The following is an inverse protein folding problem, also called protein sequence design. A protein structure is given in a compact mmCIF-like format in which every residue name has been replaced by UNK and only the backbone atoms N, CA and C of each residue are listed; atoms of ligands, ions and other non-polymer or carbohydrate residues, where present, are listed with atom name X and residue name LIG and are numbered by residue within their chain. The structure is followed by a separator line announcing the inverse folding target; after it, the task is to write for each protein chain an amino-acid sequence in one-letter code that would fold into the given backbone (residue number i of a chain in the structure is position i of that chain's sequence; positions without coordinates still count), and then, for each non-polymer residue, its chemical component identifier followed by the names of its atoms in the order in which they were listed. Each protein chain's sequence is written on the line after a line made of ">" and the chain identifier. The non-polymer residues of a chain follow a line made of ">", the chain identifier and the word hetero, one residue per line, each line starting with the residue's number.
data_IF_234377888670
#
_entry.id   IF_234377888670
#
_cell.length_a   1.000
_cell.length_b   1.000
_cell.length_c   1.000
_cell.angle_alpha   90.00
_cell.angle_beta   90.00
_cell.angle_gamma   90.00
#
_symmetry.space_group_name_H-M   'P 1'
#
loop_
_entity.id
_entity.type
_entity.pdbx_description
1 polymer ?
#
# COMPACT_ATOMS: atom_id res chain seq x y z
N UNK A 1 -7.73 13.50 17.76
CA UNK A 1 -7.96 12.99 16.55
C UNK A 1 -6.67 11.98 16.58
N UNK A 2 -6.84 10.92 16.55
CA UNK A 2 -5.39 10.29 16.38
C UNK A 2 -5.03 9.82 15.03
N UNK A 3 -3.88 10.07 14.40
CA UNK A 3 -2.97 10.25 13.10
C UNK A 3 -2.63 8.60 13.01
N UNK A 4 -2.24 8.14 11.47
CA UNK A 4 -1.54 6.73 11.07
C UNK A 4 -0.53 7.03 10.04
N UNK A 5 0.58 6.89 10.27
CA UNK A 5 1.30 7.18 9.15
C UNK A 5 1.26 5.49 7.61
N UNK A 6 0.49 6.51 7.17
CA UNK A 6 -0.01 5.66 5.49
C UNK A 6 1.12 6.02 4.41
N UNK A 7 1.99 4.69 3.98
CA UNK A 7 2.87 4.92 2.95
C UNK A 7 2.81 3.91 1.79
N UNK A 8 3.14 4.75 0.87
CA UNK A 8 2.92 3.07 -0.13
C UNK A 8 4.71 2.23 0.06
N UNK A 9 4.78 1.05 -0.49
CA UNK A 9 6.24 0.54 -0.64
C UNK A 9 7.56 1.21 -1.06
N UNK A 10 7.05 2.23 -2.07
CA UNK A 10 8.41 2.95 -2.39
C UNK A 10 7.90 4.03 -2.34
N UNK A 11 6.63 4.79 -1.88
CA UNK A 11 6.66 6.07 -1.40
C UNK A 11 6.54 6.54 -0.26
N UNK A 12 6.78 8.28 0.02
CA UNK A 12 6.52 9.01 1.41
C UNK A 12 5.53 8.55 2.27
N UNK A 13 5.90 8.34 3.78
CA UNK A 13 4.93 7.99 4.67
C UNK A 13 3.90 9.48 4.45
N UNK A 14 2.80 9.04 4.47
CA UNK A 14 1.31 10.17 4.60
C UNK A 14 0.84 10.07 5.72
N UNK A 15 0.78 11.40 6.65
CA UNK A 15 -0.44 11.24 7.72
C UNK A 15 -1.48 11.42 7.55
N UNK A 16 -2.04 10.31 7.79
CA UNK A 16 -4.17 10.48 7.33
C UNK A 16 -4.71 9.57 9.23
N UNK A 17 -6.01 10.22 9.05
CA UNK A 17 -6.70 9.83 9.88
C UNK A 17 -6.90 8.37 10.58
N UNK A 18 -6.72 8.25 11.56
CA UNK A 18 -7.25 6.82 11.99
C UNK A 18 -8.93 6.49 11.67
N UNK A 19 -8.74 5.13 10.59
CA UNK A 19 -9.81 4.97 10.13
C UNK A 19 -10.52 5.15 8.98
N UNK A 20 -9.31 5.83 8.03
CA UNK A 20 -9.00 6.29 6.96
C UNK A 20 -9.18 4.79 5.87
N UNK A 21 -9.72 4.72 4.97
CA UNK A 21 -10.14 3.54 4.02
C UNK A 21 -8.93 3.70 3.32
N UNK A 22 -8.19 2.34 2.67
CA UNK A 22 -7.48 2.42 1.67
C UNK A 22 -7.59 2.89 0.55
N UNK A 23 -9.16 2.93 -0.20
CA UNK A 23 -9.47 4.12 -1.29
C UNK A 23 -9.26 5.17 -0.72
N UNK A 24 -9.26 6.55 0.10
CA UNK A 24 -9.06 7.42 0.70
C UNK A 24 -7.48 7.41 0.44
N UNK A 25 -6.99 6.57 0.83
CA UNK A 25 -4.99 6.59 0.84
C UNK A 25 -5.12 6.76 0.01
N UNK A 26 -5.14 6.15 -1.08
CA UNK A 26 -4.45 5.39 -2.68
C UNK A 26 -5.33 7.11 -3.62
N UNK A 27 -6.22 7.19 -3.04
CA UNK A 27 -6.37 9.00 -3.76
C UNK A 27 -5.42 10.09 -3.49
N UNK A 28 -4.92 9.72 -2.44
CA UNK A 28 -4.03 10.71 -2.07
C UNK A 28 -2.26 9.85 -2.70
N UNK A 29 -2.21 8.54 -2.16
CA UNK A 29 -1.08 8.45 -2.77
C UNK A 29 -0.92 7.99 -4.48
N UNK A 30 -1.85 7.85 -4.91
CA UNK A 30 -1.75 7.37 -6.36
C UNK A 30 -2.44 7.91 -7.28
N UNK A 31 -1.98 8.03 -8.27
CA UNK A 31 -2.29 8.65 -9.51
C UNK A 31 -3.69 8.11 -10.18
N UNK A 32 -4.64 8.99 -10.55
CA UNK A 32 -5.67 8.73 -11.15
C UNK A 32 -6.04 7.52 -12.49
N UNK A 33 -4.85 7.31 -13.10
CA UNK A 33 -4.71 6.48 -14.07
C UNK A 33 -3.94 4.80 -13.15
N UNK A 34 -3.67 4.89 -11.98
CA UNK A 34 -3.10 3.87 -11.39
C UNK A 34 -4.18 3.04 -10.49
N UNK A 35 -4.79 4.51 -10.15
CA UNK A 35 -6.35 4.19 -9.41
C UNK A 35 -7.53 3.42 -9.91
N UNK A 36 -7.75 3.56 -11.53
CA UNK A 36 -8.60 2.87 -11.63
C UNK A 36 -8.45 1.32 -12.32
N UNK A 37 -7.26 1.15 -12.08
CA UNK A 37 -6.52 -0.09 -12.61
C UNK A 37 -6.31 -1.07 -11.59
N UNK A 38 -6.44 -0.30 -9.65
CA UNK A 38 -6.12 -1.41 -8.51
C UNK A 38 -7.62 -1.68 -8.08
N UNK A 39 -7.71 -2.87 -8.08
CA UNK A 39 -8.27 -3.72 -7.56
C UNK A 39 -8.61 -4.75 -6.26
N UNK A 40 -7.39 -4.49 -5.27
CA UNK A 40 -7.14 -4.81 -3.56
C UNK A 40 -5.66 -3.79 -2.93
N UNK A 41 -5.23 -3.80 -2.32
CA UNK A 41 -4.02 -3.58 -1.40
C UNK A 41 -3.38 -4.72 -1.13
N UNK A 42 -2.40 -4.82 -0.48
CA UNK A 42 -2.09 -4.93 0.22
C UNK A 42 -1.48 -3.90 1.80
N UNK A 43 -2.02 -4.46 2.72
CA UNK A 43 -2.00 -3.86 3.99
C UNK A 43 -1.03 -4.61 4.97
N UNK A 44 0.60 -3.70 4.81
CA UNK A 44 1.28 -5.12 6.03
C UNK A 44 1.75 -6.36 5.63
N UNK A 45 1.58 -7.07 4.34
CA UNK A 45 1.57 -7.95 3.66
C UNK A 45 0.47 -8.37 3.52
N UNK A 46 -0.78 -8.11 4.42
CA UNK A 46 -1.92 -8.74 4.06
C UNK A 46 -3.47 -8.34 2.56
N UNK A 47 -3.29 -9.36 2.29
CA UNK A 47 -4.38 -9.02 1.00
C UNK A 47 -5.85 -8.31 1.90
N UNK A 48 -6.22 -6.75 1.08
CA UNK A 48 -7.24 -5.81 2.01
C UNK A 48 -7.98 -5.46 0.76
N UNK A 49 -9.80 -5.11 0.97
CA UNK A 49 -10.58 -4.43 0.11
C UNK A 49 -9.70 -3.03 0.27
N UNK A 50 -10.26 -2.27 -0.93
CA UNK A 50 -10.17 -0.81 -0.60
C UNK A 50 -11.12 -0.05 0.37
N UNK A 51 -12.08 -1.02 0.51
CA UNK A 51 -13.17 -0.22 1.48
C UNK A 51 -12.43 -0.54 2.73
N UNK A 52 -11.64 -1.48 3.01
CA UNK A 52 -11.33 -1.84 4.56
C UNK A 52 -10.30 -0.71 5.14
N UNK A 53 -10.47 -0.58 6.53
CA UNK A 53 -10.46 0.64 7.28
C UNK A 53 -8.82 0.59 7.75
N UNK A 54 -8.13 1.19 7.54
CA UNK A 54 -6.46 1.72 8.38
C UNK A 54 -6.76 2.12 9.71
N UNK A 55 -6.42 1.41 11.19
CA UNK A 55 -6.50 1.47 12.55
C UNK A 55 -5.35 1.61 12.94
N UNK A 56 -4.25 1.97 11.84
CA UNK A 56 -2.50 1.83 12.43
C UNK A 56 -2.21 2.08 11.43
N UNK A 57 -0.35 2.24 11.54
CA UNK A 57 0.31 2.70 10.71
C UNK A 57 0.22 1.67 9.52
N UNK A 58 0.66 1.59 8.56
CA UNK A 58 0.58 0.66 7.73
C UNK A 58 1.07 0.92 6.21
N UNK A 59 2.02 0.34 5.61
CA UNK A 59 2.39 0.29 4.48
C UNK A 59 1.18 -0.77 3.01
N UNK A 60 0.70 0.24 2.13
CA UNK A 60 0.07 0.15 1.30
C UNK A 60 1.03 -0.62 0.14
N UNK A 61 0.31 -1.82 -0.80
CA UNK A 61 0.71 -2.00 -2.23
C UNK A 61 -0.39 -2.08 -2.81
N UNK A 62 -0.49 -1.39 -4.01
CA UNK A 62 -1.78 -1.42 -4.60
C UNK A 62 -1.43 -2.57 -5.94
N UNK A 63 -2.85 -3.74 -5.75
CA UNK A 63 -2.74 -4.63 -6.53
C UNK A 63 -3.66 -3.82 -8.01
N UNK A 64 -2.94 -4.29 -9.10
CA UNK A 64 -3.32 -3.31 -10.71
C UNK A 64 -3.90 -4.67 -11.33
N UNK A 65 -5.14 -4.55 -12.38
CA UNK A 65 -5.39 -5.48 -13.33
C UNK A 65 -4.19 -5.40 -14.39
N UNK A 66 -3.40 -4.63 -14.78
CA UNK A 66 -2.44 -4.79 -15.74
C UNK A 66 -0.58 -4.79 -15.40
N UNK A 67 -0.73 -4.96 -13.93
CA UNK A 67 0.69 -5.43 -12.91
C UNK A 67 0.81 -7.08 -13.66
N UNK A 68 1.32 -6.90 -14.64
CA UNK A 68 2.64 -8.61 -14.61
C UNK A 68 2.99 -8.65 -13.74
N UNK A 69 3.36 -7.35 -12.26
CA UNK A 69 3.86 -7.91 -10.98
C UNK A 69 2.76 -8.16 -10.34
N UNK A 70 1.43 -8.62 -10.36
CA UNK A 70 1.60 -10.16 -9.05
C UNK A 70 2.44 -11.09 -8.87
N UNK A 71 3.11 -11.56 -10.14
CA UNK A 71 4.35 -12.54 -9.77
C UNK A 71 5.54 -11.48 -9.22
N UNK A 72 5.75 -10.41 -9.29
CA UNK A 72 7.28 -9.75 -8.95
C UNK A 72 7.16 -9.23 -7.89
N UNK A 73 6.34 -9.19 -6.69
CA UNK A 73 6.00 -8.54 -5.55
C UNK A 73 6.21 -9.92 -4.84
N UNK A 74 5.73 -11.32 -5.24
CA UNK A 74 6.39 -12.33 -4.92
C UNK A 74 7.92 -12.43 -4.85
N UNK A 75 8.93 -11.44 -5.23
CA UNK A 75 10.34 -11.67 -5.49
C UNK A 75 10.67 -10.48 -5.26
N UNK A 76 9.70 -9.40 -4.08
CA UNK A 76 10.39 -7.99 -3.46
C UNK A 76 10.19 -8.27 -1.82
N UNK A 77 10.70 -9.49 -1.07
CA UNK A 77 11.43 -10.03 -0.19
C UNK A 77 12.87 -9.47 -0.15
N UNK A 78 13.02 -7.67 -0.72
CA UNK A 78 14.23 -7.14 -1.26
C UNK A 78 14.60 -6.24 -0.30
N UNK A 79 14.17 -6.09 1.44
CA UNK A 79 14.84 -5.11 2.08
C UNK A 79 15.10 -5.19 3.63
N UNK A 80 15.29 -6.55 3.92
CA UNK A 80 16.58 -7.25 4.93
C UNK A 80 16.72 -8.56 3.65
N UNK A 81 17.89 -8.62 3.77
CA UNK A 81 18.87 -8.54 4.01
C UNK A 81 20.36 -7.67 3.55
N UNK A 82 20.04 -6.76 4.18
CA UNK A 82 22.01 -6.35 3.85
C UNK A 82 23.01 -7.01 3.70
N UNK A 83 24.13 -6.17 2.88
CA UNK A 83 25.55 -6.20 3.46
C UNK A 83 26.03 -7.05 4.53
N UNK A 84 25.94 -7.95 4.91
CA UNK A 84 27.44 -8.34 5.34
C UNK A 84 27.89 -9.97 5.37
N UNK A 85 29.05 -10.10 4.59
CA UNK A 85 30.25 -11.30 4.16
C UNK A 85 29.87 -12.03 2.39
#
# INVERSE_FOLDING_TARGET
>A
MVTIAVKLQAGEPLSVPQATSVKEAFEQLLSGKQRRKTIAAYANDIVVDLGTKLTGDTTLVPVQTDSDKGLEILRHSTAHVMAHA
#
